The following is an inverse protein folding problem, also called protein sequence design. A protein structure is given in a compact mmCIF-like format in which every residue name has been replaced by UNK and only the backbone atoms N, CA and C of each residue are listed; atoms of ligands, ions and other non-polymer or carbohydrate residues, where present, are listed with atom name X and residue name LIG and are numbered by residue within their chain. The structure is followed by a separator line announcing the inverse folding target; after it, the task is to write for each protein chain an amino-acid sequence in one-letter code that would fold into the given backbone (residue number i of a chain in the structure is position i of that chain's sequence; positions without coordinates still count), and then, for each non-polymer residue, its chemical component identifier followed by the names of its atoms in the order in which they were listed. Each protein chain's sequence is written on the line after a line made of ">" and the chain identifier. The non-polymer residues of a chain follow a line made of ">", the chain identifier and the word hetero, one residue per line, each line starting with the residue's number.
data_IF_272161523844
#
_entry.id   IF_272161523844
#
_cell.length_a   1.000
_cell.length_b   1.000
_cell.length_c   1.000
_cell.angle_alpha   90.00
_cell.angle_beta   90.00
_cell.angle_gamma   90.00
#
_symmetry.space_group_name_H-M   'P 1'
#
loop_
_entity.id
_entity.type
_entity.pdbx_description
1 polymer ?
#
# COMPACT_ATOMS: atom_id res chain seq x y z
N UNK A 1 -13.99 1.55 -10.78
CA UNK A 1 -13.74 3.09 -11.19
C UNK A 1 -12.40 3.13 -10.74
N UNK A 2 -11.48 2.91 -11.93
CA UNK A 2 -10.21 3.41 -12.27
C UNK A 2 -10.46 4.36 -12.05
N UNK A 3 -9.05 5.26 -10.95
CA UNK A 3 -9.29 6.47 -10.61
C UNK A 3 -8.34 7.29 -11.85
N UNK A 4 -8.65 8.31 -11.52
CA UNK A 4 -7.45 9.15 -12.57
C UNK A 4 -5.95 9.02 -12.76
N UNK A 5 -6.01 8.93 -11.13
CA UNK A 5 -5.11 9.08 -10.39
C UNK A 5 -4.14 7.76 -9.91
N UNK A 6 -4.39 7.21 -10.70
CA UNK A 6 -3.54 5.31 -9.88
C UNK A 6 -2.65 5.28 -10.51
N UNK A 7 -1.94 5.15 -12.26
CA UNK A 7 -0.76 5.74 -12.58
C UNK A 7 0.29 6.54 -12.16
N UNK A 8 -0.49 7.38 -10.42
CA UNK A 8 0.93 8.06 -9.63
C UNK A 8 0.72 7.31 -8.32
N UNK A 9 0.15 6.36 -8.18
CA UNK A 9 0.51 5.47 -6.86
C UNK A 9 1.38 4.66 -7.42
N UNK A 10 2.06 4.87 -6.36
CA UNK A 10 3.72 3.92 -6.44
C UNK A 10 3.53 2.91 -4.72
N UNK A 11 3.83 2.21 -4.90
CA UNK A 11 3.85 0.85 -3.80
C UNK A 11 5.40 0.97 -3.09
N UNK A 12 5.35 1.29 -2.15
CA UNK A 12 6.79 2.01 -1.13
C UNK A 12 6.52 0.60 -0.02
N UNK A 13 7.66 -0.61 -0.29
CA UNK A 13 8.40 -0.92 1.14
C UNK A 13 8.89 -0.15 2.13
N UNK A 14 7.70 -0.61 3.36
CA UNK A 14 8.69 -0.01 4.46
C UNK A 14 8.02 -1.25 6.24
N UNK A 15 9.38 -0.65 6.92
CA UNK A 15 9.13 -1.16 7.98
C UNK A 15 8.53 -0.47 8.70
N UNK A 16 7.68 -1.47 9.58
CA UNK A 16 6.39 -1.04 10.54
C UNK A 16 6.80 -0.66 11.74
N UNK A 17 6.58 0.26 12.27
CA UNK A 17 7.00 0.85 13.21
C UNK A 17 5.94 0.97 14.67
N UNK A 18 4.66 1.17 14.36
CA UNK A 18 3.74 0.37 14.52
C UNK A 18 2.55 -0.46 14.30
N UNK A 19 1.90 -0.44 14.80
CA UNK A 19 0.98 -1.59 14.24
C UNK A 19 0.13 -0.97 13.32
N UNK A 20 -0.46 -1.91 11.99
CA UNK A 20 -1.11 -1.58 10.81
C UNK A 20 -2.22 -2.76 10.11
N UNK A 21 -2.92 -2.33 9.54
CA UNK A 21 -3.80 -3.32 9.16
C UNK A 21 -3.67 -3.17 7.39
N UNK A 22 -3.67 -4.38 7.09
CA UNK A 22 -3.88 -4.12 5.67
C UNK A 22 -5.12 -4.52 5.02
N UNK A 23 -4.79 -3.11 3.63
CA UNK A 23 -6.37 -2.60 3.62
C UNK A 23 -7.05 -3.83 2.26
N UNK A 24 -6.42 -4.58 2.46
CA UNK A 24 -7.05 -5.84 1.51
C UNK A 24 -7.48 -6.98 2.10
N UNK A 25 -6.78 -7.93 3.39
CA UNK A 25 -7.11 -8.87 3.89
C UNK A 25 -7.17 -8.75 5.51
N UNK A 26 -7.07 -7.19 6.35
CA UNK A 26 -7.24 -6.70 7.40
C UNK A 26 -6.27 -7.55 8.07
N UNK A 27 -5.23 -8.47 7.48
CA UNK A 27 -3.70 -8.84 8.44
C UNK A 27 -3.59 -7.73 9.44
N UNK A 28 -3.24 -8.11 10.61
CA UNK A 28 -2.31 -7.11 11.41
C UNK A 28 -0.75 -7.49 11.15
N UNK A 29 -0.56 -6.14 10.92
CA UNK A 29 1.04 -5.90 10.50
C UNK A 29 1.42 -5.36 11.50
N UNK A 30 2.45 -6.09 12.42
CA UNK A 30 3.22 -5.89 13.90
C UNK A 30 4.43 -5.04 13.64
N UNK A 31 4.47 -4.37 14.54
CA UNK A 31 5.91 -3.31 14.35
C UNK A 31 7.19 -4.66 14.29
N UNK A 32 7.87 -4.37 13.40
CA UNK A 32 9.05 -4.88 12.72
C UNK A 32 9.10 -5.82 11.46
N UNK A 33 7.84 -6.16 10.70
CA UNK A 33 7.37 -6.82 10.22
C UNK A 33 7.49 -5.23 8.73
N UNK A 34 7.30 -6.14 7.41
CA UNK A 34 7.87 -4.89 6.43
C UNK A 34 6.31 -5.19 5.83
N UNK A 35 5.94 -4.26 4.93
CA UNK A 35 4.97 -4.05 4.52
C UNK A 35 4.98 -2.80 3.60
N UNK A 36 3.82 -2.86 2.37
CA UNK A 36 3.70 -1.61 1.25
C UNK A 36 2.78 -0.66 1.44
N UNK A 37 3.27 0.40 1.35
CA UNK A 37 2.55 1.83 1.63
C UNK A 37 2.54 2.14 0.41
N UNK A 38 1.19 2.71 0.18
CA UNK A 38 1.21 3.49 -1.44
C UNK A 38 0.89 4.92 -1.19
N UNK A 39 1.93 5.34 -1.99
CA UNK A 39 2.23 6.83 -1.88
C UNK A 39 2.09 7.37 -3.07
N UNK A 40 1.05 8.82 -3.03
CA UNK A 40 1.32 9.12 -4.45
C UNK A 40 2.50 10.15 -5.25
N UNK A 41 2.76 10.11 -5.95
CA UNK A 41 4.23 10.85 -6.60
C UNK A 41 4.02 12.28 -6.61
N UNK A 42 2.22 12.33 -6.76
CA UNK A 42 2.22 13.89 -6.53
C UNK A 42 1.71 14.39 -4.92
N UNK A 43 2.36 15.96 -4.97
CA UNK A 43 2.63 16.37 -3.21
C UNK A 43 1.25 16.99 -3.16
N UNK A 44 0.03 17.34 -3.62
CA UNK A 44 -0.59 18.62 -3.80
C UNK A 44 -1.78 17.57 -3.99
N UNK A 45 -1.69 16.72 -4.21
CA UNK A 45 -2.87 15.40 -3.80
C UNK A 45 -2.65 14.65 -2.46
N UNK A 46 -3.44 15.72 -1.51
CA UNK A 46 -3.44 14.87 -0.47
C UNK A 46 -4.77 13.62 -0.36
N UNK A 47 -3.14 12.28 -0.14
CA UNK A 47 -4.15 10.96 0.01
C UNK A 47 -4.54 10.39 1.02
N UNK A 48 -5.94 11.17 0.80
CA UNK A 48 -6.76 11.02 2.01
C UNK A 48 -7.35 9.66 2.83
N UNK A 49 -7.01 8.31 1.32
CA UNK A 49 -7.24 6.43 1.83
C UNK A 49 -5.58 6.14 1.01
N UNK A 50 -4.62 6.38 1.66
CA UNK A 50 -3.54 5.56 1.41
C UNK A 50 -3.30 4.58 1.85
N UNK A 51 -3.30 3.14 1.46
CA UNK A 51 -3.71 2.17 1.62
C UNK A 51 -2.59 1.12 2.37
N UNK A 52 -2.13 0.26 2.91
CA UNK A 52 -1.34 -0.51 3.10
C UNK A 52 -1.70 -2.21 3.19
N UNK A 53 -0.33 -2.69 2.48
CA UNK A 53 -0.45 -4.02 1.95
C UNK A 53 0.58 -4.62 2.41
N UNK A 54 0.06 -5.95 3.33
CA UNK A 54 1.12 -7.26 3.95
C UNK A 54 1.81 -7.41 2.58
N UNK A 55 3.13 -7.91 2.83
CA UNK A 55 3.57 -8.81 2.15
C UNK A 55 3.06 -9.86 0.88
N UNK A 56 2.53 -10.51 1.28
CA UNK A 56 1.10 -11.48 0.37
C UNK A 56 0.43 -10.87 -0.04
N UNK A 57 -0.47 -9.82 0.20
CA UNK A 57 -1.49 -8.96 -0.81
C UNK A 57 -0.66 -8.67 -1.73
N UNK A 58 0.61 -7.85 -1.34
CA UNK A 58 1.61 -6.87 -2.86
C UNK A 58 1.71 -8.17 -3.43
N UNK A 59 2.09 -9.35 -3.18
CA UNK A 59 2.55 -10.11 -4.52
C UNK A 59 1.79 -10.70 -5.09
N UNK A 60 0.49 -10.71 -4.83
CA UNK A 60 -0.84 -10.78 -5.67
C UNK A 60 -1.22 -9.79 -6.34
N UNK A 61 -0.82 -8.52 -6.18
CA UNK A 61 -1.28 -7.75 -6.80
C UNK A 61 0.12 -7.35 -7.61
N UNK A 62 1.20 -8.03 -8.00
CA UNK A 62 2.13 -7.64 -8.98
C UNK A 62 2.03 -8.46 -10.16
N UNK A 63 1.39 -10.05 -9.41
CA UNK A 63 0.71 -10.68 -10.73
C UNK A 63 -0.43 -10.19 -11.67
N UNK A 64 -0.96 -9.12 -11.29
CA UNK A 64 -2.14 -8.63 -12.17
C UNK A 64 -1.57 -7.36 -12.90
N UNK A 65 -0.46 -6.88 -13.13
CA UNK A 65 0.05 -6.11 -13.95
C UNK A 65 1.52 -6.84 -14.86
N UNK A 66 1.17 -8.10 -14.92
CA UNK A 66 2.08 -8.59 -16.02
C UNK A 66 1.12 -8.72 -17.50
#
# INVERSE_FOLDING_TARGET
>A
MVSKYDCLKILKMTKAIKFHFCSNCDKEIIPGEYYYKENIKDKYIHALNLKNYCTSCFDKLKLYFI
#
